data_IF_528887391761
#
_entry.id   IF_528887391761
#
_cell.length_a   1.000
_cell.length_b   1.000
_cell.length_c   1.000
_cell.angle_alpha   90.00
_cell.angle_beta   90.00
_cell.angle_gamma   90.00
#
_symmetry.space_group_name_H-M   'P 1'
#
loop_
_entity.id
_entity.type
_entity.pdbx_description
1 polymer ?
#
# COMPACT_ATOMS: atom_id res chain seq x y z
N UNK A 1 -10.50 -5.61 1.34
CA UNK A 1 -10.15 -4.21 1.69
C UNK A 1 -10.11 -4.29 3.14
N UNK A 2 -11.32 -4.88 3.98
CA UNK A 2 -11.17 -5.00 5.24
C UNK A 2 -9.68 -5.71 5.71
N UNK A 3 -9.10 -6.71 5.28
CA UNK A 3 -7.92 -7.01 5.62
C UNK A 3 -6.81 -6.03 5.37
N UNK A 4 -6.66 -5.77 5.12
CA UNK A 4 -5.41 -4.52 4.28
C UNK A 4 -5.63 -3.53 5.02
N UNK A 5 -6.80 -2.96 5.75
CA UNK A 5 -7.11 -1.86 6.48
C UNK A 5 -6.99 -2.01 8.28
N UNK A 6 -7.62 -3.27 8.84
CA UNK A 6 -6.69 -4.16 9.58
C UNK A 6 -5.01 -4.42 9.78
N UNK A 7 -4.80 -5.21 8.86
CA UNK A 7 -3.28 -4.95 8.47
C UNK A 7 -2.39 -2.93 8.59
N UNK A 8 -3.19 -2.50 8.39
CA UNK A 8 -2.34 -1.21 7.92
C UNK A 8 -2.39 -0.74 9.36
N UNK A 9 -3.76 -0.28 10.11
CA UNK A 9 -3.98 -0.11 11.30
C UNK A 9 -3.19 -0.57 12.63
N UNK A 10 -3.14 -2.02 12.45
CA UNK A 10 -2.30 -2.76 13.22
C UNK A 10 -0.53 -2.29 13.28
N UNK A 11 -0.20 -2.44 11.93
CA UNK A 11 1.57 -2.27 11.85
C UNK A 11 1.40 -0.72 11.72
N UNK A 12 0.69 0.61 11.23
CA UNK A 12 1.00 1.23 11.74
C UNK A 12 0.86 2.09 13.09
N UNK A 13 -0.57 1.58 14.03
CA UNK A 13 -0.72 2.88 14.82
C UNK A 13 -0.79 1.42 16.03
N UNK A 14 -0.75 0.37 16.27
CA UNK A 14 -0.52 -0.89 16.79
C UNK A 14 -1.98 -0.87 18.18
N UNK A 15 -1.56 -0.88 19.15
CA UNK A 15 -2.46 -1.48 20.04
C UNK A 15 -3.35 -0.19 20.51
N UNK A 16 -3.02 1.23 20.11
CA UNK A 16 -3.27 2.16 20.75
C UNK A 16 -4.64 2.48 20.07
N UNK A 17 -5.53 1.91 18.47
CA UNK A 17 -6.12 2.11 18.25
C UNK A 17 -7.55 0.80 18.86
N UNK A 18 -7.99 0.96 19.73
CA UNK A 18 -9.26 -0.05 20.11
C UNK A 18 -9.74 -0.26 19.12
N UNK A 19 -10.08 -1.36 19.37
CA UNK A 19 -11.45 -2.29 18.49
C UNK A 19 -12.49 -1.26 18.04
N UNK A 20 -13.05 -0.73 19.07
CA UNK A 20 -14.51 0.00 18.52
C UNK A 20 -13.68 1.69 17.77
N UNK A 21 -12.47 1.40 18.06
CA UNK A 21 -12.00 2.53 17.39
C UNK A 21 -11.28 2.37 15.79
N UNK A 22 -11.66 1.35 15.76
CA UNK A 22 -11.05 0.79 14.05
C UNK A 22 -12.53 0.41 13.33
N UNK A 23 -13.10 -0.22 14.13
CA UNK A 23 -14.55 -0.09 13.50
C UNK A 23 -15.52 1.01 13.14
N UNK A 24 -14.87 2.04 14.29
CA UNK A 24 -15.36 3.62 13.57
C UNK A 24 -14.59 4.47 12.83
N UNK A 25 -13.29 3.96 12.26
CA UNK A 25 -12.17 4.40 11.54
C UNK A 25 -12.83 3.80 9.83
N UNK A 26 -13.20 2.35 9.98
CA UNK A 26 -13.93 1.79 8.66
C UNK A 26 -15.13 2.85 8.30
N UNK A 27 -15.70 2.99 9.02
CA UNK A 27 -17.14 3.85 9.01
C UNK A 27 -16.48 5.12 8.19
N UNK A 28 -15.92 5.98 9.07
CA UNK A 28 -15.40 7.57 9.11
C UNK A 28 -14.10 7.37 7.43
N UNK A 29 -13.79 6.31 7.20
CA UNK A 29 -12.86 6.31 6.22
C UNK A 29 -14.03 5.85 4.52
N UNK A 30 -14.78 5.07 4.97
CA UNK A 30 -15.93 4.98 4.47
C UNK A 30 -16.93 6.42 3.25
N UNK A 31 -16.68 7.45 4.24
CA UNK A 31 -17.25 8.81 4.19
C UNK A 31 -16.18 9.72 3.46
N UNK A 32 -15.03 9.30 3.98
CA UNK A 32 -13.95 10.29 2.78
C UNK A 32 -13.74 9.78 1.89
N UNK A 33 -13.79 8.46 1.48
CA UNK A 33 -13.88 8.08 0.15
C UNK A 33 -14.78 8.57 -0.93
N UNK A 34 -16.04 8.86 -0.14
CA UNK A 34 -17.04 8.91 -0.98
C UNK A 34 -17.27 10.24 -0.98
N UNK A 35 -16.85 10.90 0.15
CA UNK A 35 -16.75 12.29 0.19
C UNK A 35 -15.72 13.25 -1.23
N UNK A 36 -14.01 12.30 -0.93
CA UNK A 36 -13.43 13.04 -1.94
C UNK A 36 -13.38 13.03 -3.20
N UNK A 37 -14.46 11.85 -4.02
CA UNK A 37 -15.42 11.84 -5.39
C UNK A 37 -16.53 12.50 -5.21
N UNK A 38 -16.42 13.63 -4.95
CA UNK A 38 -17.91 14.31 -4.72
C UNK A 38 -17.38 15.97 -4.98
N UNK A 39 -18.27 16.53 -5.44
CA UNK A 39 -18.06 18.27 -5.54
C UNK A 39 -17.76 18.78 -4.13
N UNK A 40 -17.18 19.98 -3.46
CA UNK A 40 -16.45 19.96 -2.44
C UNK A 40 -17.31 21.17 -1.64
N UNK A 41 -18.94 20.42 -1.91
CA UNK A 41 -20.16 21.29 -1.18
C UNK A 41 -20.05 21.34 0.70
N UNK A 42 -19.60 22.04 1.43
CA UNK A 42 -19.73 21.78 2.57
C UNK A 42 -21.45 21.86 3.46
N UNK A 43 -21.96 21.45 3.00
CA UNK A 43 -23.54 22.14 3.58
C UNK A 43 -24.50 20.51 4.25
N UNK A 44 -25.43 20.66 5.04
CA UNK A 44 -25.57 19.49 5.97
C UNK A 44 -25.92 18.38 4.63
N UNK A 45 -25.99 17.09 4.82
CA UNK A 45 -26.56 15.71 4.42
C UNK A 45 -25.34 15.75 2.96
N UNK A 46 -24.53 17.05 2.80
CA UNK A 46 -23.84 16.34 1.69
C UNK A 46 -22.29 15.37 2.07
N UNK A 47 -22.00 14.56 0.56
CA UNK A 47 -21.41 14.08 1.18
C UNK A 47 -19.62 14.30 1.29
N UNK A 48 -19.69 15.57 1.17
CA UNK A 48 -18.34 15.96 1.07
C UNK A 48 -18.14 16.84 3.14
N UNK A 49 -19.31 17.30 3.39
CA UNK A 49 -19.96 17.76 4.29
C UNK A 49 -19.20 15.98 5.42
N UNK A 50 -19.79 14.40 5.31
CA UNK A 50 -19.41 14.34 5.93
C UNK A 50 -18.18 13.73 6.15
N UNK A 51 -17.81 13.45 4.79
CA UNK A 51 -16.38 13.04 4.71
C UNK A 51 -15.61 14.14 5.89
N UNK A 52 -15.93 15.58 5.65
CA UNK A 52 -14.92 16.32 6.52
C UNK A 52 -15.30 16.07 7.83
N UNK A 53 -16.51 15.81 8.57
CA UNK A 53 -16.41 15.20 10.13
C UNK A 53 -15.87 13.68 10.38
N UNK A 54 -15.58 13.15 9.23
CA UNK A 54 -15.40 12.01 9.36
C UNK A 54 -13.65 12.33 9.87
N UNK A 55 -13.18 12.70 8.91
CA UNK A 55 -11.67 13.37 8.65
C UNK A 55 -11.51 13.95 10.45
N UNK A 56 -12.18 14.70 10.81
CA UNK A 56 -12.24 14.98 12.19
C UNK A 56 -12.35 14.60 13.45
N UNK A 57 -13.01 13.17 13.23
CA UNK A 57 -13.10 12.37 14.16
C UNK A 57 -11.75 11.62 14.17
N UNK A 58 -11.74 10.97 12.68
CA UNK A 58 -10.20 9.97 12.85
C UNK A 58 -8.75 10.89 13.30
N UNK A 59 -8.69 12.17 12.60
CA UNK A 59 -7.81 13.18 13.06
C UNK A 59 -7.42 13.21 14.84
N UNK A 60 -9.10 13.29 15.17
CA UNK A 60 -8.46 13.45 17.15
C UNK A 60 -8.05 12.32 17.47
N UNK A 61 -8.77 11.21 17.05
CA UNK A 61 -8.17 9.36 16.88
C UNK A 61 -6.95 9.59 17.42
N UNK A 62 -6.48 9.81 16.26
CA UNK A 62 -4.72 9.07 15.98
C UNK A 62 -4.36 9.92 16.32
N UNK A 63 -4.40 11.36 16.87
CA UNK A 63 -3.42 12.41 17.50
C UNK A 63 -3.93 12.04 18.99
N UNK A 64 -4.87 11.08 19.21
CA UNK A 64 -4.54 10.51 21.36
C UNK A 64 -3.92 9.92 20.57
N UNK A 65 -3.51 8.78 19.95
CA UNK A 65 -3.05 7.45 19.65
C UNK A 65 -1.26 8.14 19.49
N UNK A 66 -0.99 9.11 18.78
CA UNK A 66 0.37 9.61 18.82
C UNK A 66 0.82 10.50 20.08
N UNK A 67 -0.11 10.98 20.87
CA UNK A 67 0.01 11.58 22.41
C UNK A 67 0.41 9.86 23.86
N UNK A 68 -0.72 9.16 23.41
CA UNK A 68 -0.16 7.72 24.13
C UNK A 68 1.30 6.75 23.63
N UNK A 69 1.89 7.19 22.32
CA UNK A 69 2.49 6.25 22.01
C UNK A 69 3.97 7.02 22.13
N UNK A 70 3.69 8.66 22.69
CA UNK A 70 4.69 9.32 22.55
C UNK A 70 5.18 9.18 24.34
N UNK A 71 3.96 8.64 25.30
CA UNK A 71 4.27 8.87 26.52
C UNK A 71 5.00 7.44 26.76
N UNK A 72 4.75 6.77 25.90
CA UNK A 72 5.24 4.68 26.20
C UNK A 72 6.50 5.06 25.58
N UNK A 73 6.85 5.82 24.77
CA UNK A 73 8.41 6.01 24.02
C UNK A 73 9.33 6.99 25.31
N UNK A 74 8.88 7.49 26.15
CA UNK A 74 9.45 8.35 27.23
C UNK A 74 9.70 7.91 28.10
N UNK A 75 8.91 6.61 28.38
CA UNK A 75 9.43 5.19 29.33
C UNK A 75 9.83 4.44 29.31
N UNK A 76 10.84 4.54 27.91
CA UNK A 76 11.77 3.62 27.61
C UNK A 76 10.83 2.07 26.98
N UNK A 77 10.19 1.92 26.55
CA UNK A 77 9.39 0.92 26.19
C UNK A 77 9.62 0.65 24.54
N UNK A 78 9.86 -0.71 24.34
CA UNK A 78 10.20 -1.15 23.01
C UNK A 78 9.11 -0.76 22.22
N UNK A 79 9.25 -0.57 20.95
CA UNK A 79 8.95 0.33 19.99
C UNK A 79 8.14 -1.01 19.29
N UNK A 80 6.67 -1.80 18.81
CA UNK A 80 6.12 -2.51 18.45
C UNK A 80 5.42 -2.11 16.99
N UNK A 81 5.06 -0.77 16.74
CA UNK A 81 4.48 -0.54 15.45
C UNK A 81 5.33 0.70 15.08
N UNK A 82 4.44 1.58 13.68
CA UNK A 82 5.17 2.56 13.01
C UNK A 82 5.30 4.06 13.81
N UNK A 83 4.53 4.12 14.25
CA UNK A 83 3.99 5.04 15.54
C UNK A 83 5.39 5.28 16.83
N UNK A 84 5.56 4.20 17.23
CA UNK A 84 6.49 3.80 18.37
C UNK A 84 7.89 4.37 17.76
N UNK A 85 8.35 3.79 16.46
CA UNK A 85 9.30 3.87 15.93
C UNK A 85 9.70 5.21 15.51
N UNK A 86 8.62 6.13 15.32
CA UNK A 86 8.65 7.26 14.78
C UNK A 86 8.74 8.32 16.56
N UNK A 87 7.96 7.73 17.74
CA UNK A 87 8.21 8.71 18.73
C UNK A 87 9.22 8.64 19.50
N UNK A 88 9.85 7.04 19.35
CA UNK A 88 11.10 7.28 19.80
C UNK A 88 12.59 8.26 19.11
N UNK A 89 12.34 7.71 17.78
CA UNK A 89 13.18 9.04 16.93
C UNK A 89 12.85 10.35 17.60
N UNK A 90 11.73 11.09 17.83
CA UNK A 90 11.22 12.37 18.18
C UNK A 90 11.76 12.44 19.44
N UNK A 91 12.01 12.00 20.20
CA UNK A 91 11.99 11.54 21.88
C UNK A 91 13.26 11.84 21.73
N UNK A 92 13.92 10.82 21.14
CA UNK A 92 15.66 10.88 21.41
C UNK A 92 16.14 12.46 20.78
N UNK A 93 15.80 12.76 19.51
CA UNK A 93 16.18 13.79 18.99
C UNK A 93 15.55 15.21 19.55
N UNK A 94 14.92 15.10 20.22
CA UNK A 94 14.18 16.24 21.08
C UNK A 94 15.04 16.35 22.73
N UNK A 95 15.87 15.45 23.01
CA UNK A 95 16.62 14.83 24.01
C UNK A 95 17.88 15.39 23.66
N UNK A 96 18.16 15.63 22.52
CA UNK A 96 19.48 16.16 22.43
C UNK A 96 19.58 17.49 21.82
N UNK A 97 18.92 18.06 21.33
CA UNK A 97 18.53 19.57 20.81
C UNK A 97 17.72 19.97 21.79
N UNK A 98 17.37 19.75 23.17
CA UNK A 98 16.46 20.46 24.08
C UNK A 98 15.02 21.32 23.13
N UNK A 99 14.96 21.08 21.85
CA UNK A 99 13.72 21.54 21.50
C UNK A 99 13.21 20.21 20.43
N UNK A 100 11.59 20.50 20.53
CA UNK A 100 11.30 19.24 19.22
C UNK A 100 11.38 19.22 18.16
N UNK A 101 11.75 18.55 17.13
CA UNK A 101 11.94 18.81 15.48
C UNK A 101 10.43 19.54 15.80
N UNK A 102 10.71 20.19 14.11
CA UNK A 102 9.77 21.27 13.62
C UNK A 102 8.80 20.00 12.82
N UNK A 103 7.01 20.48 12.79
CA UNK A 103 6.51 19.71 13.02
C UNK A 103 6.28 18.14 13.34
N UNK A 104 6.21 17.82 14.64
CA UNK A 104 6.24 17.01 16.11
C UNK A 104 5.08 17.37 16.50
N UNK A 105 4.24 17.70 16.74
CA UNK A 105 3.61 17.93 17.88
C UNK A 105 2.14 16.59 17.21
N UNK A 106 1.79 16.03 18.81
CA UNK A 106 0.79 15.12 18.43
C UNK A 106 -0.14 15.03 17.22
N UNK A 107 -0.95 16.19 16.85
CA UNK A 107 -1.50 16.75 16.25
C UNK A 107 -1.30 16.65 14.81
N UNK A 108 0.26 17.47 14.56
CA UNK A 108 0.93 17.15 13.19
C UNK A 108 1.62 15.41 12.78
N UNK A 109 1.30 14.55 13.75
CA UNK A 109 1.80 13.39 13.85
C UNK A 109 0.39 12.81 13.18
N UNK A 110 -0.93 12.79 14.46
CA UNK A 110 -2.01 12.25 13.78
C UNK A 110 -2.32 12.50 12.60
N UNK A 111 -2.01 13.71 11.84
CA UNK A 111 -2.21 14.27 10.52
C UNK A 111 -1.77 13.35 9.33
N UNK A 112 -0.66 13.02 9.66
CA UNK A 112 0.51 12.37 9.09
C UNK A 112 0.12 10.79 9.20
N UNK A 113 -0.51 10.10 9.73
CA UNK A 113 -1.24 9.06 10.17
C UNK A 113 -1.77 8.75 9.31
N UNK A 114 -3.15 9.58 9.40
CA UNK A 114 -3.71 9.41 8.60
C UNK A 114 -3.86 9.53 6.73
N UNK A 115 -2.55 10.31 6.87
CA UNK A 115 -2.44 10.48 5.09
C UNK A 115 -2.11 8.91 5.06
N UNK A 116 -0.70 8.47 5.73
CA UNK A 116 -0.13 7.19 5.33
C UNK A 116 -1.26 5.89 5.38
N UNK A 117 -2.38 5.94 6.59
CA UNK A 117 -3.56 5.29 6.16
C UNK A 117 -4.07 5.22 5.36
N UNK A 118 -4.08 6.40 4.81
CA UNK A 118 -4.99 6.75 3.53
C UNK A 118 -4.38 6.36 2.31
N UNK A 119 -3.33 7.04 2.25
CA UNK A 119 -2.17 6.20 1.29
C UNK A 119 -2.31 4.58 0.88
N UNK A 120 -2.20 3.95 1.84
CA UNK A 120 -1.90 2.45 2.13
C UNK A 120 -2.71 1.82 1.71
N UNK A 121 -4.53 2.53 2.00
CA UNK A 121 -5.64 1.27 2.26
C UNK A 121 -6.10 0.76 0.64
N UNK A 122 -6.13 2.17 0.02
CA UNK A 122 -6.23 2.43 -1.55
C UNK A 122 -5.38 1.64 -2.35
N UNK A 123 -4.08 2.26 -2.08
CA UNK A 123 -2.83 1.59 -3.28
C UNK A 123 -3.03 -0.29 -2.81
N UNK A 124 -2.71 -0.24 -1.60
CA UNK A 124 -2.14 -1.94 -1.29
C UNK A 124 -3.65 -2.84 -1.43
N UNK A 125 -4.28 -2.35 -1.34
CA UNK A 125 -6.06 -3.01 -2.33
C UNK A 125 -6.46 -3.39 -3.23
N UNK A 126 -5.74 -2.33 -4.01
CA UNK A 126 -5.59 -2.45 -5.60
C UNK A 126 -4.54 -3.69 -5.66
N UNK A 127 -3.29 -3.61 -5.46
CA UNK A 127 -2.18 -4.46 -5.66
C UNK A 127 -2.79 -5.88 -5.66
N UNK A 128 -3.63 -6.06 -3.79
CA UNK A 128 -3.72 -7.45 -3.51
C UNK A 128 -5.16 -7.92 -4.67
N UNK A 129 -5.92 -6.96 -4.71
CA UNK A 129 -7.20 -7.69 -5.85
C UNK A 129 -6.16 -7.78 -7.25
N UNK A 130 -5.68 -7.43 -7.71
CA UNK A 130 -4.44 -7.30 -9.03
C UNK A 130 -3.44 -8.37 -8.77
N UNK A 131 -3.19 -9.16 -7.77
CA UNK A 131 -2.11 -10.11 -7.78
C UNK A 131 -3.58 -11.23 -7.60
N UNK A 132 -4.52 -11.01 -7.25
CA UNK A 132 -5.12 -12.52 -6.88
C UNK A 132 -5.56 -12.75 -8.64
N UNK A 133 -6.39 -11.52 -9.50
CA UNK A 133 -6.73 -11.83 -10.56
C UNK A 133 -5.61 -12.09 -11.61
N UNK A 134 -4.09 -11.96 -11.85
CA UNK A 134 -2.67 -12.19 -12.08
C UNK A 134 -2.22 -13.59 -11.76
N UNK A 135 -1.75 -14.09 -10.73
CA UNK A 135 -2.39 -15.44 -10.39
C UNK A 135 -3.27 -16.19 -10.32
N UNK A 136 -4.24 -16.27 -10.59
CA UNK A 136 -5.38 -16.93 -11.50
C UNK A 136 -5.29 -17.37 -12.93
N UNK A 137 -4.77 -16.08 -13.28
CA UNK A 137 -5.27 -16.22 -15.22
C UNK A 137 -3.21 -16.44 -15.51
N UNK A 138 -2.77 -16.81 -14.52
CA UNK A 138 -1.21 -17.54 -14.64
C UNK A 138 -0.73 -18.75 -13.95
N UNK A 139 -0.69 -20.13 -13.99
CA UNK A 139 -0.82 -20.87 -13.22
C UNK A 139 -0.12 -21.34 -13.04
N UNK A 140 1.77 -21.29 -14.22
CA UNK A 140 2.70 -21.53 -13.76
C UNK A 140 3.22 -20.63 -13.56
N UNK A 141 2.85 -19.40 -13.36
CA UNK A 141 2.96 -17.80 -12.50
C UNK A 141 2.88 -18.79 -10.71
N UNK A 142 2.04 -19.41 -10.44
CA UNK A 142 1.19 -19.54 -9.23
C UNK A 142 2.01 -20.57 -8.85
N UNK A 143 2.80 -21.84 -9.84
CA UNK A 143 2.94 -22.84 -9.51
C UNK A 143 4.42 -22.81 -8.74
N UNK A 144 4.91 -21.63 -9.80
CA UNK A 144 6.33 -21.48 -9.07
C UNK A 144 6.11 -20.61 -7.83
N UNK A 145 5.45 -19.73 -7.58
CA UNK A 145 5.65 -19.38 -6.39
C UNK A 145 4.95 -20.01 -5.04
N UNK A 146 4.30 -21.30 -5.22
CA UNK A 146 3.93 -22.12 -4.34
C UNK A 146 4.82 -22.73 -4.45
N UNK A 147 5.64 -23.62 -5.28
CA UNK A 147 7.04 -24.06 -5.03
C UNK A 147 8.25 -23.62 -4.37
N UNK A 148 8.34 -22.41 -4.24
CA UNK A 148 9.14 -21.36 -3.79
C UNK A 148 8.79 -21.30 -2.17
N UNK A 149 7.58 -20.80 -1.89
CA UNK A 149 7.32 -20.30 -0.71
C UNK A 149 7.32 -22.00 0.31
N UNK A 150 7.12 -23.21 -0.52
CA UNK A 150 6.80 -24.25 0.21
C UNK A 150 8.30 -24.65 0.44
N UNK A 151 9.04 -24.46 0.11
CA UNK A 151 10.58 -24.59 0.59
C UNK A 151 11.13 -23.81 1.59
N UNK A 152 10.31 -22.65 2.03
CA UNK A 152 11.07 -21.25 2.92
C UNK A 152 10.24 -21.68 4.30
N UNK A 153 8.62 -22.19 4.12
CA UNK A 153 7.87 -21.62 5.00
C UNK A 153 6.62 -22.92 4.73
N UNK A 154 6.43 -23.42 5.93
CA UNK A 154 4.84 -23.95 6.30
C UNK A 154 4.04 -23.49 6.90
N UNK A 155 2.77 -23.88 6.90
CA UNK A 155 1.53 -23.26 7.57
C UNK A 155 1.70 -24.13 8.87
N UNK A 156 1.92 -25.51 9.23
CA UNK A 156 2.14 -26.34 10.01
C UNK A 156 3.27 -26.05 11.30
N UNK A 157 4.16 -25.43 10.91
CA UNK A 157 4.96 -24.89 12.02
C UNK A 157 4.64 -24.03 12.59
N UNK A 158 3.43 -23.52 12.74
CA UNK A 158 2.76 -22.43 13.45
C UNK A 158 3.47 -21.60 13.62
N UNK A 159 4.69 -21.39 13.36
CA UNK A 159 5.69 -20.01 13.53
C UNK A 159 5.38 -18.67 12.28
N UNK A 160 5.63 -18.03 12.73
CA UNK A 160 5.51 -16.49 11.65
C UNK A 160 6.62 -16.45 11.01
N UNK A 161 6.34 -16.21 9.80
CA UNK A 161 7.14 -15.56 8.67
C UNK A 161 8.27 -14.62 9.44
N UNK A 162 9.42 -14.70 8.96
CA UNK A 162 10.61 -13.91 9.40
C UNK A 162 10.67 -13.43 8.16
N UNK A 163 11.11 -11.61 8.55
CA UNK A 163 11.68 -10.85 7.58
C UNK A 163 12.51 -11.04 6.67
N UNK A 164 13.44 -12.26 7.15
CA UNK A 164 14.61 -12.88 6.49
C UNK A 164 13.91 -13.78 5.49
N UNK A 165 13.23 -14.62 6.01
CA UNK A 165 12.49 -15.43 5.13
C UNK A 165 11.57 -14.68 3.67
N UNK A 166 10.81 -14.12 4.40
CA UNK A 166 10.18 -12.82 2.92
C UNK A 166 11.13 -12.31 2.28
N UNK A 167 12.85 -12.28 2.80
CA UNK A 167 13.67 -11.72 1.68
C UNK A 167 14.23 -13.02 0.80
N UNK A 168 14.32 -14.27 1.19
CA UNK A 168 14.63 -15.28 0.03
C UNK A 168 13.73 -15.79 -0.86
N UNK A 169 12.02 -15.14 -0.67
CA UNK A 169 11.64 -15.07 -1.78
C UNK A 169 11.36 -14.62 -2.81
N UNK A 170 12.52 -14.94 -3.64
CA UNK A 170 13.21 -14.14 -4.82
C UNK A 170 12.09 -13.62 -5.74
N UNK A 171 11.82 -14.98 -6.26
CA UNK A 171 10.50 -15.28 -7.17
C UNK A 171 9.54 -14.80 -6.98
N UNK A 172 8.40 -14.73 -5.64
CA UNK A 172 7.45 -13.68 -5.00
C UNK A 172 7.48 -12.67 -5.22
N UNK A 173 8.84 -12.01 -4.77
CA UNK A 173 9.06 -10.48 -4.99
C UNK A 173 9.17 -10.11 -6.35
N UNK A 174 9.55 -10.86 -7.33
CA UNK A 174 9.57 -10.58 -8.68
C UNK A 174 7.97 -10.21 -9.00
N UNK A 175 7.19 -11.16 -8.85
CA UNK A 175 6.12 -11.04 -8.95
C UNK A 175 5.16 -9.85 -8.18
N UNK A 176 5.62 -9.69 -7.16
CA UNK A 176 5.36 -8.56 -6.52
C UNK A 176 5.55 -7.32 -6.81
N UNK A 177 7.07 -7.11 -7.84
CA UNK A 177 7.06 -6.15 -8.50
C UNK A 177 6.15 -6.10 -9.60
N UNK A 178 6.29 -7.05 -10.88
CA UNK A 178 4.97 -7.43 -12.09
C UNK A 178 3.94 -7.04 -11.81
N UNK A 179 2.91 -7.21 -10.39
CA UNK A 179 2.32 -6.64 -10.55
C UNK A 179 2.30 -5.69 -10.17
N UNK A 180 2.68 -4.84 -9.57
CA UNK A 180 2.97 -2.94 -9.67
C UNK A 180 3.33 -2.82 -10.61
N UNK A 181 4.43 -2.55 -11.33
CA UNK A 181 4.77 -2.61 -12.93
C UNK A 181 3.48 -2.70 -13.72
N UNK A 182 2.58 -3.91 -13.98
CA UNK A 182 1.60 -4.26 -14.81
C UNK A 182 0.33 -3.34 -14.48
N UNK A 183 -0.05 -3.30 -13.11
CA UNK A 183 -1.14 -2.54 -12.57
C UNK A 183 -1.11 -1.74 -11.59
N UNK A 184 -0.29 -0.90 -11.94
CA UNK A 184 0.05 0.50 -10.77
C UNK A 184 -0.77 0.90 -10.09
N UNK A 185 -1.44 1.09 -9.19
CA UNK A 185 -2.10 1.65 -7.95
C UNK A 185 -2.52 2.79 -8.93
N UNK A 186 -1.70 3.48 -8.55
CA UNK A 186 -1.98 5.15 -9.00
C UNK A 186 -1.16 5.15 -10.37
N UNK A 187 -1.89 5.50 -11.52
CA UNK A 187 -2.05 5.61 -12.77
C UNK A 187 -1.20 7.16 -13.36
N UNK A 188 -1.45 8.21 -12.27
CA UNK A 188 -0.79 9.36 -12.40
C UNK A 188 -0.36 10.57 -11.24
N UNK A 189 0.45 11.19 -11.26
CA UNK A 189 0.93 12.14 -10.32
C UNK A 189 0.60 13.20 -10.49
N UNK A 190 0.05 14.31 -10.10
CA UNK A 190 -0.27 15.46 -10.54
C UNK A 190 0.65 16.68 -10.18
N UNK A 191 1.33 17.44 -11.20
CA UNK A 191 1.97 18.88 -10.69
C UNK A 191 1.47 19.80 -11.24
N UNK A 192 2.31 21.21 -10.62
CA UNK A 192 1.63 21.78 -10.83
C UNK A 192 3.26 22.96 -11.75
N UNK A 193 3.34 23.66 -12.75
CA UNK A 193 4.83 24.32 -13.06
C UNK A 193 4.76 25.41 -12.55
N UNK A 194 5.71 25.45 -11.33
CA UNK A 194 6.14 26.33 -10.86
C UNK A 194 6.99 28.04 -11.18
N UNK A 195 7.18 27.83 -12.45
CA UNK A 195 8.20 28.52 -13.51
C UNK A 195 7.76 27.84 -14.69
N UNK A 196 8.21 28.53 -15.92
CA UNK A 196 8.42 28.07 -17.44
C UNK A 196 9.47 26.80 -17.06
N UNK A 197 8.69 26.00 -17.68
CA UNK A 197 9.64 24.61 -17.82
C UNK A 197 9.66 23.60 -19.00
N UNK A 198 10.90 24.20 -19.55
CA UNK A 198 11.73 23.60 -21.01
C UNK A 198 11.65 22.19 -21.36
N UNK A 199 10.42 21.23 -21.24
CA UNK A 199 10.39 20.12 -21.58
C UNK A 199 11.08 19.35 -22.87
N UNK A 200 11.15 20.20 -23.99
CA UNK A 200 11.75 19.90 -24.87
C UNK A 200 12.58 20.69 -26.05
N UNK A 201 13.47 20.66 -26.81
CA UNK A 201 14.17 21.78 -27.20
C UNK A 201 12.84 22.93 -27.98
N UNK A 202 12.11 22.36 -28.35
CA UNK A 202 10.81 22.87 -28.56
C UNK A 202 9.72 23.61 -28.31
N UNK A 203 9.20 22.62 -26.63
CA UNK A 203 8.22 23.25 -25.83
C UNK A 203 8.82 23.23 -24.56
N UNK A 204 8.11 24.59 -24.34
CA UNK A 204 8.13 25.04 -22.79
C UNK A 204 6.77 25.07 -22.46
N UNK A 205 6.70 23.92 -21.34
CA UNK A 205 5.41 23.81 -20.34
C UNK A 205 5.53 25.41 -19.61
N UNK A 206 3.89 26.26 -19.69
CA UNK A 206 4.19 27.93 -19.32
C UNK A 206 3.58 27.33 -17.35
N UNK A 207 4.16 28.85 -16.69
CA UNK A 207 4.00 28.34 -15.17
C UNK A 207 2.76 28.30 -15.20
N UNK A 208 2.38 27.37 -14.23
CA UNK A 208 0.85 27.28 -13.62
C UNK A 208 0.15 26.18 -14.53
N UNK A 209 0.61 25.72 -15.65
CA UNK A 209 0.24 24.58 -15.78
C UNK A 209 0.10 23.14 -15.18
N UNK A 210 -1.09 22.40 -15.09
CA UNK A 210 -1.22 21.55 -14.26
C UNK A 210 -0.82 20.30 -15.58
N UNK A 211 0.52 19.30 -14.85
CA UNK A 211 0.64 18.36 -15.51
C UNK A 211 0.40 16.64 -14.78
N UNK A 212 0.11 15.90 -15.56
CA UNK A 212 -0.38 14.46 -15.43
C UNK A 212 0.47 13.90 -16.29
N UNK A 213 1.74 13.41 -15.52
CA UNK A 213 2.77 12.35 -15.97
C UNK A 213 2.24 10.94 -15.66
N UNK A 214 1.96 10.36 -17.04
CA UNK A 214 1.14 8.78 -16.71
C UNK A 214 2.52 7.65 -16.09
N UNK A 215 2.05 7.30 -14.89
CA UNK A 215 2.71 5.94 -14.09
C UNK A 215 2.94 4.86 -14.85
N UNK A 216 1.01 4.86 -15.67
CA UNK A 216 0.88 3.89 -16.16
C UNK A 216 0.97 3.40 -17.73
N UNK A 217 1.20 4.22 -18.37
CA UNK A 217 1.67 4.07 -19.74
C UNK A 217 3.22 3.88 -19.89
N UNK A 218 4.07 4.59 -18.98
CA UNK A 218 5.64 4.74 -18.83
C UNK A 218 6.05 3.29 -18.86
N UNK A 219 4.97 2.10 -17.62
CA UNK A 219 5.71 0.94 -17.86
C UNK A 219 5.11 0.04 -18.76
N UNK A 220 5.27 0.39 -19.93
CA UNK A 220 4.92 -0.19 -21.33
C UNK A 220 5.53 0.31 -22.35
N UNK A 221 6.46 1.28 -21.90
CA UNK A 221 7.23 1.81 -22.85
C UNK A 221 8.92 1.87 -23.24
N UNK A 222 8.98 0.69 -21.99
CA UNK A 222 10.27 0.59 -22.29
C UNK A 222 10.78 -0.89 -21.61
N UNK A 223 10.07 -1.46 -21.17
CA UNK A 223 9.81 -2.72 -20.84
C UNK A 223 9.47 -3.54 -21.73
N UNK A 224 10.63 -4.43 -22.35
CA UNK A 224 10.71 -5.74 -22.87
C UNK A 224 9.43 -6.84 -23.08
N UNK A 225 8.53 -6.59 -24.41
CA UNK A 225 7.59 -7.39 -24.48
C UNK A 225 6.18 -7.18 -23.21
N UNK A 226 6.54 -5.67 -22.34
CA UNK A 226 5.58 -4.68 -21.98
C UNK A 226 4.19 -5.51 -21.80
N UNK A 227 3.35 -5.52 -22.47
CA UNK A 227 2.24 -6.34 -22.78
C UNK A 227 2.00 -7.56 -21.55
N UNK A 228 2.72 -7.86 -21.70
CA UNK A 228 3.31 -9.65 -21.24
C UNK A 228 3.13 -9.21 -19.92
N UNK A 229 2.80 -10.15 -18.31
CA UNK A 229 2.85 -10.51 -17.10
C UNK A 229 3.78 -11.67 -17.36
N UNK A 230 4.91 -11.07 -16.68
CA UNK A 230 5.91 -11.88 -17.36
C UNK A 230 6.76 -12.04 -15.52
N UNK A 231 7.31 -12.25 -14.52
CA UNK A 231 8.09 -11.83 -13.47
C UNK A 231 9.45 -12.16 -13.43
N UNK A 232 9.75 -13.04 -14.33
CA UNK A 232 11.54 -13.23 -14.71
C UNK A 232 11.77 -11.49 -14.65
N UNK A 233 11.19 -10.54 -15.68
CA UNK A 233 11.86 -9.65 -15.71
C UNK A 233 12.82 -8.92 -14.40
N UNK A 234 12.36 -8.94 -13.63
CA UNK A 234 12.77 -8.31 -12.16
C UNK A 234 14.04 -9.57 -11.42
N UNK A 235 14.16 -10.46 -12.19
CA UNK A 235 14.92 -11.96 -11.61
C UNK A 235 16.75 -10.66 -11.38
N UNK A 236 17.49 -11.57 -11.15
CA UNK A 236 18.79 -10.92 -10.72
C UNK A 236 19.69 -11.05 -12.16
N UNK A 237 19.35 -11.85 -13.17
CA UNK A 237 19.92 -11.70 -14.46
C UNK A 237 19.30 -10.76 -15.10
N UNK A 238 17.87 -10.07 -15.36
CA UNK A 238 17.23 -9.30 -16.47
C UNK A 238 17.30 -8.11 -16.12
N UNK A 239 17.29 -7.70 -14.27
CA UNK A 239 17.44 -6.72 -13.77
C UNK A 239 16.11 -5.38 -14.70
N UNK A 240 15.40 -5.76 -15.35
CA UNK A 240 14.55 -4.69 -16.08
C UNK A 240 14.33 -3.40 -15.50
N UNK A 241 13.76 -3.89 -14.34
CA UNK A 241 13.67 -2.10 -13.27
C UNK A 241 14.46 -1.34 -13.20
N UNK A 242 16.09 -1.53 -13.06
CA UNK A 242 17.35 -0.93 -13.32
C UNK A 242 17.45 -0.56 -14.78
N UNK A 243 17.41 -0.99 -15.62
CA UNK A 243 18.07 -1.06 -17.13
C UNK A 243 16.70 -0.20 -17.03
N UNK A 244 15.01 0.33 -16.81
CA UNK A 244 14.52 1.14 -17.47
C UNK A 244 13.90 1.38 -16.45
N UNK A 245 14.78 2.07 -15.38
CA UNK A 245 14.10 3.35 -14.63
C UNK A 245 13.72 3.84 -14.76
N UNK A 246 13.47 4.81 -15.64
CA UNK A 246 12.92 6.04 -16.32
C UNK A 246 11.46 5.75 -16.42
N UNK A 247 11.17 4.54 -17.04
CA UNK A 247 9.73 3.57 -17.06
C UNK A 247 8.80 3.56 -16.26
N UNK A 248 9.74 2.77 -14.96
CA UNK A 248 9.17 2.41 -13.54
C UNK A 248 9.25 3.32 -12.69
N UNK A 249 8.04 3.96 -13.01
CA UNK A 249 7.31 5.00 -11.93
C UNK A 249 6.11 4.76 -10.96
N UNK A 250 6.05 3.56 -11.00
CA UNK A 250 5.09 2.51 -9.99
C UNK A 250 4.64 3.12 -8.70
N UNK A 251 6.12 3.59 -8.47
CA UNK A 251 6.57 4.18 -6.88
C UNK A 251 6.73 5.53 -6.95
N UNK A 252 6.62 6.04 -8.29
CA UNK A 252 7.05 7.80 -8.25
C UNK A 252 8.80 7.78 -8.06
N UNK A 253 9.18 9.02 -8.29
CA UNK A 253 10.69 9.29 -8.25
C UNK A 253 11.10 10.83 -7.79
N UNK A 254 12.18 10.90 -7.31
CA UNK A 254 12.50 12.13 -6.66
C UNK A 254 12.23 12.45 -5.70
N UNK A 255 11.73 13.81 -4.55
CA UNK A 255 11.17 14.09 -3.70
C UNK A 255 10.10 13.43 -3.07
N UNK A 256 9.28 13.21 -4.26
CA UNK A 256 7.95 12.85 -3.81
C UNK A 256 7.91 11.01 -3.85
N UNK A 257 8.55 10.60 -4.04
CA UNK A 257 8.99 9.04 -4.05
C UNK A 257 8.35 8.40 -3.29
N UNK A 258 7.79 7.47 -3.18
CA UNK A 258 6.33 6.59 -2.31
C UNK A 258 7.46 6.78 -1.05
N UNK A 259 7.67 6.98 0.34
CA UNK A 259 8.38 6.53 1.55
C UNK A 259 7.75 5.04 1.85
N UNK A 260 6.52 4.40 1.54
CA UNK A 260 5.77 3.41 1.55
C UNK A 260 6.32 2.01 1.19
N UNK A 261 6.89 2.19 0.01
CA UNK A 261 7.50 1.50 -1.01
C UNK A 261 7.70 0.04 -0.37
N UNK A 262 8.66 -0.27 0.77
CA UNK A 262 8.85 -1.41 1.80
C UNK A 262 7.88 -1.95 2.15
N UNK A 263 7.07 -1.08 2.14
CA UNK A 263 6.27 -1.61 3.30
C UNK A 263 5.11 -2.63 2.40
N UNK A 264 4.46 -1.43 1.36
CA UNK A 264 4.05 -1.86 0.58
C UNK A 264 4.18 -3.49 -0.35
N UNK A 265 5.17 -3.58 -0.70
CA UNK A 265 6.12 -4.46 -1.27
C UNK A 265 6.23 -5.66 -0.70
N UNK A 266 6.75 -5.45 1.07
CA UNK A 266 6.98 -6.86 1.71
C UNK A 266 5.23 -7.35 2.06
N UNK A 267 3.79 -6.03 2.22
CA UNK A 267 2.71 -6.31 2.42
C UNK A 267 2.23 -7.32 1.75
N UNK A 268 2.58 -7.21 0.18
CA UNK A 268 2.38 -7.51 -1.14
C UNK A 268 2.51 -9.45 -0.96
N UNK A 269 4.10 -9.25 -0.62
CA UNK A 269 4.57 -10.57 -0.66
C UNK A 269 4.35 -11.38 0.65
N UNK A 270 4.34 -10.58 1.65
CA UNK A 270 3.50 -11.75 2.68
C UNK A 270 2.11 -12.27 2.00
N UNK A 271 1.08 -10.95 1.66
CA UNK A 271 -0.12 -11.55 1.11
C UNK A 271 -0.06 -12.91 0.47
N UNK A 272 0.69 -12.72 -0.83
CA UNK A 272 0.80 -13.93 -1.70
C UNK A 272 1.84 -15.06 -1.27
N UNK A 273 2.37 -15.09 -0.49
CA UNK A 273 3.48 -15.99 0.57
C UNK A 273 2.09 -17.00 1.28
N UNK A 274 1.51 -16.15 2.06
CA UNK A 274 0.28 -16.87 2.37
C UNK A 274 -1.03 -17.21 2.16
N UNK A 275 -1.77 -16.47 0.98
CA UNK A 275 -2.97 -16.71 0.43
C UNK A 275 -2.83 -17.74 -0.63
N UNK A 276 -1.39 -17.91 -1.35
CA UNK A 276 -1.31 -18.96 -2.33
C UNK A 276 -0.93 -20.09 -1.81
N UNK A 277 -0.55 -20.60 0.02
CA UNK A 277 0.16 -21.70 0.65
C UNK A 277 -1.56 -21.89 1.24
N UNK A 278 -2.29 -20.81 2.03
CA UNK A 278 -3.14 -21.67 2.85
C UNK A 278 -4.66 -21.66 2.03
N UNK A 279 -4.94 -21.42 0.38
CA UNK A 279 -5.84 -21.58 -0.08
C UNK A 279 -5.75 -22.03 -1.26
N UNK A 280 -6.90 -22.74 -2.04
CA UNK A 280 -6.95 -22.95 -3.51
C UNK A 280 -7.89 -21.82 -3.86
N UNK A 281 -7.96 -20.82 -4.74
CA UNK A 281 -8.24 -20.31 -5.32
C UNK A 281 -8.88 -20.23 -6.80
N UNK A 282 -10.62 -19.47 -7.06
CA UNK A 282 -11.06 -19.41 -8.54
C UNK A 282 -11.62 -18.41 -8.37
N UNK A 283 -10.91 -17.31 -9.33
CA UNK A 283 -11.97 -16.07 -9.84
C UNK A 283 -13.16 -16.32 -10.44
N UNK A 284 -14.41 -15.56 -10.21
CA UNK A 284 -15.21 -15.87 -10.64
C UNK A 284 -15.23 -14.67 -12.01
N UNK A 285 -15.23 -15.16 -13.34
CA UNK A 285 -15.22 -14.14 -13.88
C UNK A 285 -16.74 -14.01 -14.68
N UNK A 286 -16.91 -12.68 -14.82
CA UNK A 286 -17.60 -11.93 -15.11
C UNK A 286 -17.39 -11.44 -16.95
N UNK A 287 -18.45 -10.80 -17.37
CA UNK A 287 -18.36 -10.20 -18.75
C UNK A 287 -17.76 -8.42 -18.37
N UNK A 288 -16.09 -8.68 -18.78
CA UNK A 288 -15.70 -7.37 -18.89
C UNK A 288 -15.19 -7.49 -17.09
N UNK A 289 -14.44 -8.77 -16.87
CA UNK A 289 -13.85 -8.82 -15.58
C UNK A 289 -12.61 -8.35 -15.28
N UNK A 290 -11.79 -7.96 -16.67
CA UNK A 290 -10.25 -7.37 -16.29
C UNK A 290 -10.30 -6.13 -16.52
N UNK A 291 -11.84 -5.32 -17.22
CA UNK A 291 -12.01 -3.88 -17.24
C UNK A 291 -11.16 -3.00 -16.21
N UNK A 292 -10.80 -2.05 -15.88
CA UNK A 292 -9.70 -1.41 -15.25
C UNK A 292 -11.15 -0.55 -15.00
N UNK A 293 -11.78 -0.18 -13.63
CA UNK A 293 -12.28 0.96 -13.04
C UNK A 293 -11.30 1.75 -12.31
N UNK A 294 -11.73 2.64 -11.87
CA UNK A 294 -10.89 4.00 -10.78
C UNK A 294 -11.71 4.28 -9.93
N UNK A 295 -11.34 3.82 -9.09
CA UNK A 295 -11.66 4.50 -7.15
C UNK A 295 -10.72 4.52 -6.44
N UNK A 296 -9.93 5.43 -5.51
CA UNK A 296 -9.27 6.35 -6.22
C UNK A 296 -8.27 5.83 -7.08
N UNK A 297 -7.84 4.73 -7.23
CA UNK A 297 -6.87 3.69 -7.56
C UNK A 297 -7.57 2.63 -8.35
N UNK A 298 -6.97 2.08 -9.46
CA UNK A 298 -7.20 1.20 -10.23
C UNK A 298 -7.88 -0.37 -9.86
N UNK A 299 -8.98 -0.94 -9.84
CA UNK A 299 -9.26 -2.28 -9.84
C UNK A 299 -10.19 -2.81 -10.74
N UNK A 300 -9.94 -4.30 -10.50
CA UNK A 300 -10.68 -4.93 -11.56
C UNK A 300 -12.38 -4.60 -11.27
N UNK A 301 -13.05 -3.96 -12.68
CA UNK A 301 -14.48 -3.79 -12.97
C UNK A 301 -15.36 -4.88 -11.80
N UNK A 302 -15.52 -5.88 -12.26
CA UNK A 302 -16.04 -7.13 -10.91
C UNK A 302 -16.13 -6.92 -9.27
N UNK A 303 -14.28 -6.54 -8.95
CA UNK A 303 -14.07 -6.11 -7.53
C UNK A 303 -13.65 -7.99 -7.29
N UNK A 304 -13.37 -8.83 -8.32
CA UNK A 304 -12.21 -9.36 -7.96
C UNK A 304 -12.83 -10.56 -7.24
N UNK A 305 -14.29 -11.41 -7.36
CA UNK A 305 -14.78 -12.08 -6.67
C UNK A 305 -14.17 -13.67 -7.25
N UNK A 306 -13.65 -14.17 -5.85
CA UNK A 306 -12.81 -15.44 -5.54
C UNK A 306 -13.97 -16.74 -5.10
N UNK A 307 -13.81 -17.69 -5.13
CA UNK A 307 -13.96 -19.00 -4.46
C UNK A 307 -12.99 -19.86 -3.58
N UNK A 308 -13.09 -19.64 -2.22
CA UNK A 308 -11.86 -20.36 -1.66
C UNK A 308 -11.96 -21.48 -1.56
N UNK A 309 -11.21 -22.37 -1.08
CA UNK A 309 -11.10 -23.79 -0.76
C UNK A 309 -9.59 -24.20 0.03
N UNK A 310 -9.83 -24.48 1.09
CA UNK A 310 -8.58 -24.62 2.03
C UNK A 310 -7.83 -25.38 1.67
N UNK A 311 -6.45 -25.55 1.45
CA UNK A 311 -5.27 -25.78 0.39
C UNK A 311 -4.41 -27.07 1.63
N UNK A 312 -4.39 -26.25 2.89
CA UNK A 312 -3.63 -27.04 4.12
C UNK A 312 -4.60 -27.68 5.03
N UNK A 313 -4.08 -28.61 5.62
CA UNK A 313 -4.71 -29.71 6.18
C UNK A 313 -5.56 -28.94 7.73
N UNK A 314 -4.62 -27.70 8.22
CA UNK A 314 -5.12 -26.85 9.28
C UNK A 314 -4.41 -25.18 8.88
N UNK A 315 -5.21 -24.23 9.48
CA UNK A 315 -4.53 -23.12 9.64
C UNK A 315 -3.41 -22.99 10.46
N UNK A 316 -2.89 -21.92 10.00
CA UNK A 316 -1.86 -21.54 11.35
C UNK A 316 -2.18 -21.19 12.86
N UNK A 317 -1.79 -21.36 13.97
CA UNK A 317 -2.31 -21.04 15.35
C UNK A 317 -1.13 -19.83 15.63
N UNK A 318 -1.06 -18.64 14.93
CA UNK A 318 -0.53 -17.66 15.86
C UNK A 318 -0.63 -17.32 16.98
N UNK A 319 -0.21 -17.25 18.31
CA UNK A 319 -0.83 -17.16 19.29
C UNK A 319 0.42 -16.01 19.60
N UNK A 320 -0.51 -14.65 19.43
CA UNK A 320 0.13 -13.43 19.63
C UNK A 320 0.22 -13.50 21.11
N UNK A 321 1.44 -13.70 21.51
CA UNK A 321 1.38 -13.16 23.01
C UNK A 321 0.86 -11.56 23.63
#
# INVERSE_FOLDING_TARGET
RDLNLETSQTVFVGTYLSSEARERFKVDYDLFNTGLMKLPCDLPGFAFRKAKLGIERMLKTLTHCAAESKKRMLQGEDPSCLIDFWMQEMVRVTAESKTPPPHSTDEEIGNYLFDFLSAAQDASTSSLLWVVTLLDSHPDVLRKVREEVSRIWSPESDVLMTAEQLREMKYTQAVALEVVRYRPPATLVPHIAVEDFPLTEWYTIPKGSILFPSVYESSFQGFREADRFEPERFSEERQEDVIFKRNYLAFGAGPHQCVGQRYALNHLVLFIAMFVTLLDFKRHRTDGCDEIIYTPTISPKDGCMVFLSRRCPRYPNFTLN
#
